data_IF_531119586699
#
_entry.id   IF_531119586699
#
_cell.length_a   1.000
_cell.length_b   1.000
_cell.length_c   1.000
_cell.angle_alpha   90.00
_cell.angle_beta   90.00
_cell.angle_gamma   90.00
#
_symmetry.space_group_name_H-M   'P 1'
#
loop_
_entity.id
_entity.type
_entity.pdbx_description
1 polymer ?
#
# COMPACT_ATOMS: atom_id res chain seq x y z
N UNK A 1 5.61 23.32 -2.50
CA UNK A 1 4.44 23.11 -2.86
C UNK A 1 3.62 23.80 -3.96
N UNK A 2 3.51 24.46 -3.74
CA UNK A 2 2.81 24.91 -5.29
C UNK A 2 2.79 25.20 -6.66
N UNK A 3 4.67 25.37 -6.53
CA UNK A 3 5.01 24.43 -7.98
C UNK A 3 4.40 23.17 -8.43
N UNK A 4 4.51 22.19 -7.66
CA UNK A 4 4.53 20.96 -7.71
C UNK A 4 2.72 20.92 -8.01
N UNK A 5 2.13 21.49 -7.49
CA UNK A 5 0.64 21.61 -7.79
C UNK A 5 0.06 21.82 -9.36
N UNK A 6 1.06 22.98 -9.58
CA UNK A 6 0.95 23.98 -10.88
C UNK A 6 1.22 22.76 -11.76
N UNK A 7 2.15 21.94 -11.13
CA UNK A 7 3.13 21.22 -12.73
C UNK A 7 1.82 19.77 -12.79
N UNK A 8 1.26 19.36 -11.51
CA UNK A 8 0.25 18.44 -11.91
C UNK A 8 -0.95 18.88 -12.36
N UNK A 9 -1.51 19.81 -12.12
CA UNK A 9 -2.39 20.31 -13.03
C UNK A 9 -2.60 20.38 -14.83
N UNK A 10 -0.91 20.96 -14.76
CA UNK A 10 -0.65 20.59 -16.51
C UNK A 10 -0.95 19.43 -16.96
N UNK A 11 -0.05 18.46 -16.11
CA UNK A 11 -0.28 17.18 -16.76
C UNK A 11 -1.45 16.38 -16.75
N UNK A 12 -2.50 17.02 -16.15
CA UNK A 12 -3.76 16.23 -16.42
C UNK A 12 -4.42 17.11 -17.48
N UNK A 13 -4.38 18.17 -17.58
CA UNK A 13 -4.55 18.97 -19.08
C UNK A 13 -4.06 18.25 -20.45
N UNK A 14 -3.21 18.14 -20.47
CA UNK A 14 -2.73 17.28 -21.34
C UNK A 14 -3.04 15.77 -21.72
N UNK A 15 -3.39 14.87 -20.07
CA UNK A 15 -4.25 13.69 -20.08
C UNK A 15 -5.62 13.80 -20.86
N UNK A 16 -6.43 15.07 -21.02
CA UNK A 16 -7.66 15.50 -21.18
C UNK A 16 -8.97 15.46 -20.00
N UNK A 17 -8.12 15.50 -18.86
CA UNK A 17 -9.18 16.08 -17.89
C UNK A 17 -9.74 17.39 -17.97
N UNK A 18 -11.26 17.25 -17.61
CA UNK A 18 -11.83 18.33 -17.94
C UNK A 18 -11.40 19.58 -16.85
N UNK A 19 -10.87 20.48 -17.20
CA UNK A 19 -10.96 21.86 -16.47
C UNK A 19 -12.09 22.04 -14.83
N UNK A 20 -12.75 21.79 -15.13
CA UNK A 20 -13.89 21.70 -13.70
C UNK A 20 -13.63 21.14 -13.32
N UNK A 21 -13.15 20.11 -13.51
CA UNK A 21 -12.85 18.62 -11.88
C UNK A 21 -11.40 18.90 -11.55
N UNK A 22 -10.51 19.03 -12.54
CA UNK A 22 -9.08 19.74 -11.94
C UNK A 22 -9.21 21.35 -11.23
N UNK A 23 -9.99 22.22 -11.39
CA UNK A 23 -10.25 23.30 -10.61
C UNK A 23 -11.27 22.98 -8.52
N UNK A 24 -11.86 21.79 -9.34
CA UNK A 24 -12.69 21.13 -7.81
C UNK A 24 -11.53 20.55 -7.01
N UNK A 25 -11.10 19.50 -7.63
CA UNK A 25 -9.67 18.58 -7.31
C UNK A 25 -8.50 19.82 -6.84
N UNK A 26 -8.18 20.87 -7.54
CA UNK A 26 -7.12 21.76 -6.36
C UNK A 26 -8.21 22.78 -5.55
N UNK A 27 -8.91 22.62 -5.09
CA UNK A 27 -9.45 23.62 -4.35
C UNK A 27 -9.61 22.51 -3.15
N UNK A 28 -10.15 21.44 -2.85
CA UNK A 28 -9.96 19.83 -2.21
C UNK A 28 -8.49 20.02 -1.61
N UNK A 29 -7.40 19.78 -2.77
CA UNK A 29 -6.12 19.11 -2.09
C UNK A 29 -5.33 20.54 -1.43
N UNK A 30 -5.81 21.87 -1.54
CA UNK A 30 -5.41 22.76 -0.64
C UNK A 30 -5.82 23.11 0.48
N UNK A 31 -7.37 22.79 0.56
CA UNK A 31 -8.07 21.91 1.74
C UNK A 31 -7.40 21.35 2.39
N UNK A 32 -7.00 20.33 1.81
CA UNK A 32 -6.50 19.11 2.69
C UNK A 32 -5.59 19.30 3.42
N UNK A 33 -5.15 20.19 4.37
CA UNK A 33 -4.19 20.06 5.12
C UNK A 33 -4.36 19.01 6.39
N UNK A 34 -4.88 18.06 5.89
CA UNK A 34 -5.15 17.42 7.00
C UNK A 34 -5.40 15.20 6.44
N UNK A 35 -4.89 15.18 5.89
CA UNK A 35 -4.39 14.04 5.97
C UNK A 35 -3.12 13.42 7.03
N UNK A 36 -3.93 13.76 8.22
CA UNK A 36 -3.14 13.79 9.32
C UNK A 36 -2.79 12.33 9.10
N UNK A 37 -1.75 11.66 8.54
CA UNK A 37 -0.77 10.79 8.91
C UNK A 37 -0.70 10.21 10.73
N UNK A 38 -1.58 9.81 11.14
CA UNK A 38 -1.54 8.89 12.46
C UNK A 38 -0.04 8.37 12.39
N UNK A 39 0.79 9.27 13.06
CA UNK A 39 2.32 8.89 13.66
C UNK A 39 2.27 7.36 13.98
N UNK A 40 1.72 6.73 13.80
CA UNK A 40 1.40 5.40 14.58
C UNK A 40 2.99 5.03 13.28
N UNK A 41 3.59 4.34 14.73
CA UNK A 41 5.16 4.01 14.84
C UNK A 41 5.04 2.80 13.17
N UNK A 42 5.82 2.53 12.56
CA UNK A 42 5.90 1.73 11.03
C UNK A 42 5.94 0.09 12.04
N UNK A 43 4.34 0.31 11.48
CA UNK A 43 4.13 -1.50 11.78
C UNK A 43 4.92 -2.41 10.80
N UNK A 44 5.64 -3.27 10.79
CA UNK A 44 6.66 -3.89 10.28
C UNK A 44 5.70 -4.90 9.73
N UNK A 45 5.41 -5.03 8.15
CA UNK A 45 4.86 -5.37 6.62
C UNK A 45 5.45 -7.40 6.93
N UNK A 46 4.44 -8.14 6.69
CA UNK A 46 4.68 -9.33 6.06
C UNK A 46 3.98 -9.06 5.10
N UNK A 47 4.94 -9.47 3.50
CA UNK A 47 4.47 -9.49 2.71
C UNK A 47 4.63 -10.63 2.10
N UNK A 48 3.45 -11.57 2.06
CA UNK A 48 3.29 -12.67 1.03
C UNK A 48 2.16 -13.03 -0.31
N UNK A 49 2.24 -14.01 -1.10
CA UNK A 49 1.73 -14.12 -2.07
C UNK A 49 0.23 -14.02 -1.82
N UNK A 50 -0.94 -13.93 -2.53
CA UNK A 50 -2.29 -13.94 -2.17
C UNK A 50 -2.98 -15.61 -2.74
N UNK A 51 -3.48 -16.17 -1.88
CA UNK A 51 -4.05 -17.56 -1.83
C UNK A 51 -5.55 -17.78 -1.91
N UNK A 52 -6.03 -18.57 -1.93
CA UNK A 52 -7.40 -18.67 -1.42
C UNK A 52 -7.28 -19.22 0.30
N UNK A 53 -6.49 -19.42 1.05
CA UNK A 53 -6.08 -19.70 2.39
C UNK A 53 -5.52 -18.24 2.73
N UNK A 54 -5.21 -17.69 2.57
CA UNK A 54 -4.40 -15.75 3.01
C UNK A 54 -5.55 -15.52 3.71
N UNK A 55 -6.83 -15.24 3.61
CA UNK A 55 -7.53 -14.72 5.15
C UNK A 55 -7.77 -15.91 5.95
N UNK A 56 -7.48 -17.28 6.05
CA UNK A 56 -7.42 -18.33 7.18
C UNK A 56 -6.07 -18.07 7.90
N UNK A 57 -4.98 -17.66 7.08
CA UNK A 57 -3.40 -17.18 7.17
C UNK A 57 -3.52 -15.75 8.51
N UNK A 58 -4.04 -15.00 7.73
CA UNK A 58 -4.43 -13.81 8.18
C UNK A 58 -5.03 -13.95 10.13
N UNK A 59 -5.81 -14.72 10.04
CA UNK A 59 -6.36 -15.12 11.16
C UNK A 59 -5.89 -15.75 12.35
N UNK A 60 -5.38 -17.25 11.54
CA UNK A 60 -3.76 -17.96 12.35
C UNK A 60 -3.09 -17.35 12.89
N UNK A 61 -2.61 -16.44 12.15
CA UNK A 61 -1.69 -15.53 12.71
C UNK A 61 -1.70 -14.33 13.91
N UNK A 62 -2.70 -13.48 13.57
CA UNK A 62 -3.43 -13.09 14.99
C UNK A 62 -4.07 -13.19 15.93
N UNK A 63 -4.72 -14.52 15.88
CA UNK A 63 -5.21 -15.58 17.02
C UNK A 63 -4.50 -16.01 17.70
N UNK A 64 -3.00 -16.50 16.86
CA UNK A 64 -2.07 -17.26 17.51
C UNK A 64 -0.77 -15.97 18.01
N UNK A 65 -0.74 -15.11 17.73
CA UNK A 65 0.82 -14.50 17.92
C UNK A 65 1.32 -14.78 18.78
N UNK A 66 0.79 -14.95 20.05
CA UNK A 66 1.71 -15.13 21.14
C UNK A 66 2.83 -16.80 21.14
N UNK A 67 1.98 -17.50 20.26
CA UNK A 67 2.87 -18.74 20.62
C UNK A 67 3.84 -18.16 19.22
N UNK A 68 3.36 -18.05 18.02
CA UNK A 68 4.68 -17.59 16.81
C UNK A 68 5.48 -16.66 17.71
N UNK A 69 5.27 -15.65 18.64
CA UNK A 69 6.23 -14.95 19.19
C UNK A 69 6.90 -15.77 20.31
N UNK A 70 6.72 -16.93 20.10
CA UNK A 70 7.79 -17.69 21.76
C UNK A 70 9.21 -18.41 20.88
N UNK A 71 9.01 -18.19 19.75
CA UNK A 71 9.96 -18.42 18.81
C UNK A 71 11.87 -17.44 19.17
N UNK A 72 12.35 -18.07 19.28
CA UNK A 72 14.20 -17.03 19.70
C UNK A 72 14.51 -15.97 18.45
N UNK A 73 13.43 -16.00 16.84
CA UNK A 73 14.14 -15.54 16.20
C UNK A 73 13.34 -14.20 15.82
N UNK A 74 11.96 -14.65 15.78
CA UNK A 74 10.66 -13.70 15.31
C UNK A 74 10.47 -12.74 16.18
N UNK A 75 10.75 -12.72 17.61
CA UNK A 75 10.89 -11.25 18.09
C UNK A 75 11.43 -10.35 17.91
N UNK A 76 12.87 -10.49 17.34
CA UNK A 76 13.50 -10.06 17.48
C UNK A 76 13.57 -8.94 15.86
N UNK A 77 13.11 -9.77 14.69
CA UNK A 77 11.97 -9.16 13.59
C UNK A 77 11.20 -8.84 14.24
N UNK A 78 9.75 -9.05 14.29
CA UNK A 78 8.85 -8.50 14.62
C UNK A 78 8.34 -8.54 16.04
N UNK A 79 8.68 -7.36 16.66
CA UNK A 79 7.59 -6.35 18.13
C UNK A 79 6.58 -7.10 18.32
N UNK A 80 5.81 -6.63 17.20
CA UNK A 80 4.28 -6.98 17.29
C UNK A 80 3.66 -7.98 15.87
N UNK A 81 2.55 -8.02 16.37
CA UNK A 81 1.91 -8.62 15.20
C UNK A 81 1.98 -8.00 13.87
N UNK A 82 2.67 -8.49 12.64
CA UNK A 82 2.82 -7.82 11.42
C UNK A 82 1.63 -7.54 10.65
N UNK A 83 1.44 -6.24 9.98
CA UNK A 83 0.98 -6.10 9.11
C UNK A 83 0.72 -7.66 7.68
N UNK A 84 -0.25 -8.08 7.79
CA UNK A 84 -0.09 -8.67 6.92
C UNK A 84 -0.74 -7.86 5.09
N UNK A 85 0.32 -7.89 4.45
CA UNK A 85 0.38 -7.39 3.12
C UNK A 85 0.47 -9.01 1.88
N UNK A 86 -0.59 -8.63 0.95
CA UNK A 86 -0.63 -9.70 -0.08
C UNK A 86 -0.19 -9.29 -1.91
N UNK A 87 1.04 -9.68 -2.10
CA UNK A 87 1.49 -9.89 -3.80
C UNK A 87 0.48 -10.68 -4.33
N UNK A 88 -0.23 -10.09 -5.71
CA UNK A 88 -0.57 -11.03 -6.91
C UNK A 88 0.57 -12.27 -7.49
N UNK A 89 -0.29 -13.25 -7.16
CA UNK A 89 0.65 -14.28 -8.14
C UNK A 89 0.63 -13.64 -9.63
N UNK A 90 1.64 -15.00 -9.74
CA UNK A 90 2.32 -14.78 -10.69
C UNK A 90 1.07 -15.62 -12.21
N UNK A 91 0.62 -14.64 -13.05
CA UNK A 91 -0.40 -15.39 -14.07
C UNK A 91 0.56 -15.91 -15.33
N UNK A 92 -0.54 -16.44 -15.99
CA UNK A 92 0.27 -17.05 -17.31
C UNK A 92 1.14 -15.61 -18.20
N UNK A 93 0.40 -14.16 -18.49
CA UNK A 93 0.86 -13.22 -18.50
C UNK A 93 2.43 -13.08 -18.21
N UNK A 94 2.17 -12.93 -17.09
CA UNK A 94 3.94 -12.80 -16.08
C UNK A 94 4.98 -14.23 -16.59
N UNK A 95 4.23 -15.00 -16.76
CA UNK A 95 5.26 -16.28 -17.53
C UNK A 95 5.59 -16.39 -18.79
N UNK A 96 4.98 -15.70 -19.56
CA UNK A 96 5.24 -15.99 -20.83
C UNK A 96 5.74 -14.65 -21.48
N UNK A 97 5.06 -13.56 -21.24
CA UNK A 97 5.87 -12.18 -21.44
C UNK A 97 6.56 -11.84 -20.78
N UNK A 98 8.09 -11.77 -21.59
CA UNK A 98 9.08 -11.42 -21.21
C UNK A 98 9.04 -9.95 -21.90
N UNK A 99 9.18 -9.01 -20.18
CA UNK A 99 9.07 -7.42 -21.00
C UNK A 99 11.24 -7.61 -21.44
N UNK A 100 11.05 -7.18 -23.04
CA UNK A 100 12.52 -7.51 -23.48
C UNK A 100 13.42 -6.04 -22.55
N UNK A 101 14.46 -6.25 -22.18
CA UNK A 101 15.43 -5.96 -21.11
C UNK A 101 15.64 -4.48 -22.13
#
# INVERSE_FOLDING_TARGET
MDQQLEDMVEKFQERGYRHRDLSKALEEAKSADSIKSDEKAPRMIFSTTFNNASSKISKIVKDNWKMIASDDTLPKIFKEPPLLCYRRNKNLRDLLVHTDP
#
